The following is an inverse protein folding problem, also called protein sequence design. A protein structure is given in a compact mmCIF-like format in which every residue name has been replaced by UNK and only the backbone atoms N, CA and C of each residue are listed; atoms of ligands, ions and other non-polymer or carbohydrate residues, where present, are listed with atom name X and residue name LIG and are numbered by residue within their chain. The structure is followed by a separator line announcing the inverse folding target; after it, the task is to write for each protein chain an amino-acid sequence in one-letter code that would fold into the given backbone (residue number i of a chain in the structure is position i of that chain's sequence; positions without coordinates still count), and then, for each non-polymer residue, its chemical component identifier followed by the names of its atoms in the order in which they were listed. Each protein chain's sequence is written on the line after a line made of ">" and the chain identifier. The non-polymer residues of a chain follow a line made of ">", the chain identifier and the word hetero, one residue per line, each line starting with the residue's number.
data_IF_122998926821
#
_entry.id   IF_122998926821
#
_cell.length_a   1.000
_cell.length_b   1.000
_cell.length_c   1.000
_cell.angle_alpha   90.00
_cell.angle_beta   90.00
_cell.angle_gamma   90.00
#
_symmetry.space_group_name_H-M   'P 1'
#
loop_
_entity.id
_entity.type
_entity.pdbx_description
1 polymer ?
#
# COMPACT_ATOMS: atom_id res chain seq x y z
N UNK A 1 33.41 1.69 -40.82
CA UNK A 1 32.68 0.66 -40.24
C UNK A 1 32.61 1.37 -39.22
N UNK A 2 32.23 2.66 -38.74
CA UNK A 2 31.70 3.69 -38.01
C UNK A 2 30.58 3.87 -37.72
N UNK A 3 29.95 4.22 -38.58
CA UNK A 3 28.39 4.26 -37.85
C UNK A 3 27.40 3.56 -37.42
N UNK A 4 28.21 1.99 -37.53
CA UNK A 4 27.43 0.92 -36.64
C UNK A 4 27.87 1.03 -35.35
N UNK A 5 29.19 1.42 -34.81
CA UNK A 5 29.56 1.29 -33.55
C UNK A 5 29.32 2.66 -32.82
N UNK A 6 29.26 4.16 -33.51
CA UNK A 6 28.08 5.06 -32.31
C UNK A 6 26.46 4.41 -32.18
N UNK A 7 25.94 4.07 -33.34
CA UNK A 7 24.46 3.21 -32.93
C UNK A 7 24.68 2.14 -31.58
N UNK A 8 25.62 1.31 -31.68
CA UNK A 8 25.87 0.71 -30.21
C UNK A 8 25.94 1.10 -29.05
N UNK A 9 27.17 2.44 -29.34
CA UNK A 9 27.22 2.75 -28.22
C UNK A 9 26.12 3.85 -27.46
N UNK A 10 25.57 4.35 -28.34
CA UNK A 10 24.03 5.22 -28.24
C UNK A 10 23.22 4.02 -27.68
N UNK A 11 22.96 3.46 -28.22
CA UNK A 11 22.10 2.08 -27.10
C UNK A 11 22.28 1.55 -25.83
N UNK A 12 24.03 1.22 -25.74
CA UNK A 12 24.22 0.85 -24.28
C UNK A 12 24.16 1.81 -23.29
N UNK A 13 24.54 3.00 -23.61
CA UNK A 13 24.04 4.50 -22.73
C UNK A 13 22.54 4.45 -22.66
N UNK A 14 21.60 4.17 -23.30
CA UNK A 14 20.44 4.23 -23.22
C UNK A 14 20.00 3.24 -22.08
N UNK A 15 20.48 1.93 -22.27
CA UNK A 15 20.44 0.40 -21.56
C UNK A 15 20.76 1.15 -19.78
N UNK A 16 22.07 1.55 -20.16
CA UNK A 16 22.57 1.95 -18.80
C UNK A 16 21.99 3.45 -17.93
N UNK A 17 21.64 4.08 -18.73
CA UNK A 17 20.56 5.18 -18.32
C UNK A 17 18.96 4.40 -17.83
N UNK A 18 18.66 3.69 -18.47
CA UNK A 18 17.55 2.73 -18.42
C UNK A 18 17.48 2.36 -16.69
N UNK A 19 18.53 1.52 -16.39
CA UNK A 19 18.99 1.01 -15.93
C UNK A 19 18.67 1.42 -14.25
N UNK A 20 19.53 2.77 -14.14
CA UNK A 20 19.66 3.55 -13.46
C UNK A 20 18.40 4.65 -12.65
N UNK A 21 17.50 4.73 -13.56
CA UNK A 21 15.90 4.91 -13.22
C UNK A 21 15.27 4.36 -12.50
N UNK A 22 15.50 2.93 -13.35
CA UNK A 22 14.42 1.82 -12.34
C UNK A 22 15.22 1.86 -10.91
N UNK A 23 16.50 1.71 -10.77
CA UNK A 23 16.68 1.27 -8.89
C UNK A 23 16.31 2.81 -8.66
N UNK A 24 16.63 4.05 -8.77
CA UNK A 24 16.12 4.55 -8.13
C UNK A 24 14.46 5.27 -7.68
N UNK A 25 13.85 4.62 -8.49
CA UNK A 25 12.43 4.87 -8.74
C UNK A 25 11.98 4.01 -7.34
N UNK A 26 12.51 2.40 -7.08
CA UNK A 26 11.88 1.75 -6.37
C UNK A 26 12.07 2.20 -4.70
N UNK A 27 13.69 2.87 -4.64
CA UNK A 27 13.66 3.28 -3.12
C UNK A 27 12.59 4.51 -3.09
N UNK A 28 12.07 5.58 -3.63
CA UNK A 28 11.97 6.91 -3.62
C UNK A 28 9.92 6.39 -3.68
N UNK A 29 9.88 4.71 -3.94
CA UNK A 29 8.05 4.66 -3.55
C UNK A 29 8.06 4.09 -1.92
N UNK A 30 9.42 3.45 -2.07
CA UNK A 30 8.94 2.69 -0.63
C UNK A 30 9.51 3.54 0.49
N UNK A 31 8.32 4.89 0.66
CA UNK A 31 8.54 5.58 2.41
C UNK A 31 8.32 4.48 3.33
N UNK A 32 8.70 3.28 3.88
CA UNK A 32 9.19 2.37 4.74
C UNK A 32 8.26 3.08 6.07
N UNK A 33 8.44 4.35 6.09
CA UNK A 33 8.09 4.86 7.34
C UNK A 33 6.69 5.29 7.23
N UNK A 34 5.53 5.20 6.15
CA UNK A 34 4.29 5.40 5.98
C UNK A 34 3.26 4.18 5.19
N UNK A 35 2.18 4.39 6.32
CA UNK A 35 1.14 3.06 5.14
C UNK A 35 0.03 3.71 5.52
N UNK A 36 -0.70 3.13 3.80
CA UNK A 36 -2.31 3.93 3.73
C UNK A 36 -2.53 2.29 3.41
N UNK A 37 -3.66 2.34 4.59
CA UNK A 37 -4.69 1.42 4.28
C UNK A 37 -5.96 1.38 4.13
N UNK A 38 -6.71 0.42 3.62
CA UNK A 38 -7.92 0.19 3.12
C UNK A 38 -7.98 -1.35 3.72
N UNK A 39 -9.14 -0.99 4.44
CA UNK A 39 -10.22 -2.26 4.81
C UNK A 39 -11.85 -2.32 4.67
N UNK A 40 -12.24 -3.37 3.82
CA UNK A 40 -13.20 -3.30 4.12
C UNK A 40 -14.62 -3.47 5.38
N UNK A 41 -15.46 -2.76 5.46
CA UNK A 41 -16.17 -2.97 6.64
C UNK A 41 -17.45 -3.72 6.72
N UNK A 42 -17.28 -4.48 5.88
CA UNK A 42 -18.02 -6.18 6.04
C UNK A 42 -19.52 -5.61 5.35
N UNK A 43 -19.82 -4.58 4.90
CA UNK A 43 -21.18 -3.78 3.82
C UNK A 43 -20.71 -3.31 2.69
N UNK A 44 -21.75 -3.67 1.74
CA UNK A 44 -22.07 -2.86 0.78
C UNK A 44 -22.89 -1.57 0.97
N UNK A 45 -22.77 -0.58 -0.35
CA UNK A 45 -23.57 0.74 0.08
C UNK A 45 -24.15 0.86 -1.40
N UNK A 46 -25.33 1.30 -1.54
CA UNK A 46 -26.23 1.43 -2.54
C UNK A 46 -26.97 3.34 -2.89
N UNK A 47 -27.00 3.36 -3.67
CA UNK A 47 -27.72 4.53 -4.41
C UNK A 47 -29.41 4.31 -4.19
N UNK A 48 -29.63 5.74 -3.42
CA UNK A 48 -31.29 5.20 -3.11
C UNK A 48 -32.14 5.62 -4.07
N UNK A 49 -32.77 5.60 -4.26
CA UNK A 49 -34.42 6.15 -5.37
C UNK A 49 -33.99 8.08 -5.32
N UNK A 50 -33.81 8.44 -4.14
CA UNK A 50 -33.45 10.04 -4.17
C UNK A 50 -31.87 10.40 -4.34
N UNK A 51 -31.26 9.70 -5.11
CA UNK A 51 -29.83 9.84 -5.55
C UNK A 51 -28.68 9.14 -4.25
N UNK A 52 -29.02 9.71 -2.92
CA UNK A 52 -28.08 9.92 -1.82
C UNK A 52 -27.64 8.20 -1.64
N UNK A 53 -26.62 7.99 -0.94
CA UNK A 53 -25.76 6.61 -0.86
C UNK A 53 -26.12 6.33 0.84
N UNK A 54 -27.10 4.84 0.51
CA UNK A 54 -27.03 4.33 1.80
C UNK A 54 -25.43 4.17 2.70
N UNK A 55 -25.61 4.74 3.94
CA UNK A 55 -24.85 5.14 5.05
C UNK A 55 -24.17 3.74 5.41
N UNK A 56 -22.74 4.04 5.55
CA UNK A 56 -21.58 3.15 6.34
C UNK A 56 -21.52 3.38 7.70
N UNK A 57 -21.20 1.89 8.56
CA UNK A 57 -21.25 2.24 10.06
C UNK A 57 -19.91 2.67 10.22
N UNK A 58 -19.74 3.20 11.63
CA UNK A 58 -18.30 3.15 12.01
C UNK A 58 -17.85 4.94 11.35
N UNK A 59 -16.69 4.62 11.39
CA UNK A 59 -15.47 5.02 10.20
C UNK A 59 -15.37 4.82 8.48
N UNK A 60 -16.61 3.99 8.29
CA UNK A 60 -16.74 3.79 7.24
C UNK A 60 -17.30 4.42 6.36
N UNK A 61 -16.02 5.22 4.98
CA UNK A 61 -17.18 5.81 4.10
C UNK A 61 -17.19 5.28 2.75
N UNK A 62 -18.58 5.25 1.81
CA UNK A 62 -19.24 5.15 0.79
C UNK A 62 -18.28 5.10 -0.67
N UNK A 63 -17.28 4.46 -1.42
CA UNK A 63 -16.52 4.39 -2.17
C UNK A 63 -17.85 3.40 -3.39
N UNK A 64 -17.58 4.59 -4.74
CA UNK A 64 -18.42 3.94 -5.68
C UNK A 64 -17.89 4.59 -6.57
N UNK A 65 -17.78 3.12 -8.23
CA UNK A 65 -17.30 3.92 -9.14
C UNK A 65 -18.40 4.76 -9.71
N UNK A 66 -17.94 6.04 -11.11
CA UNK A 66 -18.77 6.51 -11.76
C UNK A 66 -20.07 5.87 -12.55
N UNK A 67 -20.95 6.29 -12.31
CA UNK A 67 -22.02 5.60 -13.36
C UNK A 67 -22.62 3.93 -12.22
N UNK A 68 -21.82 3.93 -11.86
CA UNK A 68 -22.75 2.65 -10.93
C UNK A 68 -23.74 2.87 -9.65
N UNK A 69 -24.39 2.08 -9.50
CA UNK A 69 -25.55 2.55 -8.40
C UNK A 69 -24.83 1.35 -7.07
N UNK A 70 -23.95 0.70 -7.38
CA UNK A 70 -23.27 -0.14 -6.18
C UNK A 70 -22.00 0.74 -5.59
N UNK A 71 -21.40 0.31 -4.43
CA UNK A 71 -20.26 0.35 -3.95
C UNK A 71 -19.86 -0.50 -2.84
N UNK A 72 -18.70 0.25 -1.91
CA UNK A 72 -18.35 -0.70 -1.02
C UNK A 72 -18.30 0.53 0.20
N UNK A 73 -18.61 -0.07 1.35
CA UNK A 73 -18.21 1.18 2.73
C UNK A 73 -16.44 -0.40 2.86
N UNK A 74 -15.39 1.28 2.86
CA UNK A 74 -14.44 1.17 2.70
C UNK A 74 -13.71 1.85 4.62
N UNK A 75 -12.92 1.49 5.10
CA UNK A 75 -11.64 2.08 6.09
C UNK A 75 -10.62 3.09 5.71
N UNK A 76 -10.36 3.89 5.46
CA UNK A 76 -9.03 4.48 4.83
C UNK A 76 -8.30 4.96 6.07
N UNK A 77 -7.29 4.48 6.54
CA UNK A 77 -6.75 4.93 7.56
C UNK A 77 -4.86 5.62 7.10
N UNK A 78 -4.28 6.13 7.18
CA UNK A 78 -3.11 6.70 6.90
C UNK A 78 -2.51 6.26 8.43
N UNK A 79 -1.06 6.05 8.34
CA UNK A 79 0.04 6.02 9.60
C UNK A 79 1.12 6.70 9.12
N UNK A 80 1.47 7.22 9.67
CA UNK A 80 3.04 7.97 9.37
C UNK A 80 3.95 7.12 11.18
N UNK A 81 4.43 6.20 10.04
CA UNK A 81 5.67 5.50 11.46
C UNK A 81 6.82 6.16 12.27
N UNK A 82 7.21 7.45 11.56
CA UNK A 82 7.88 8.35 12.34
C UNK A 82 7.42 9.11 13.82
N UNK A 83 6.46 8.67 13.80
CA UNK A 83 5.29 9.42 15.20
C UNK A 83 5.88 8.65 16.10
N UNK A 84 6.09 7.43 16.07
CA UNK A 84 6.32 6.29 16.73
C UNK A 84 7.99 5.92 17.18
N UNK A 85 8.10 5.84 18.27
CA UNK A 85 9.56 5.53 18.94
C UNK A 85 10.51 4.29 18.39
N UNK A 86 11.32 4.20 18.02
CA UNK A 86 11.69 2.83 17.76
C UNK A 86 11.70 1.86 18.87
N UNK A 87 11.36 0.58 18.65
CA UNK A 87 11.26 -0.15 19.74
C UNK A 87 12.12 -0.58 20.47
N UNK A 88 12.54 -0.91 21.60
CA UNK A 88 13.36 -1.68 22.23
C UNK A 88 13.28 -2.97 22.41
N UNK A 89 14.85 -3.89 22.21
CA UNK A 89 14.48 -4.87 22.66
C UNK A 89 13.85 -5.81 23.31
N UNK A 90 13.27 -5.40 24.40
CA UNK A 90 12.64 -5.78 25.29
C UNK A 90 11.11 -5.35 25.32
N UNK A 91 10.89 -4.81 24.45
CA UNK A 91 9.00 -4.42 23.59
C UNK A 91 9.00 -5.26 22.58
N UNK A 92 10.04 -5.73 21.92
CA UNK A 92 10.35 -6.65 20.30
C UNK A 92 10.13 -8.26 21.46
N UNK A 93 10.99 -8.44 22.22
CA UNK A 93 10.92 -9.90 22.87
C UNK A 93 9.44 -10.18 23.58
N UNK A 94 8.74 -9.25 24.13
CA UNK A 94 7.46 -9.20 24.93
C UNK A 94 6.56 -9.21 23.51
N UNK A 95 6.51 -8.65 22.41
CA UNK A 95 5.64 -9.12 21.43
C UNK A 95 6.18 -10.02 20.97
N UNK A 96 6.65 -11.16 20.83
CA UNK A 96 6.75 -12.15 19.83
C UNK A 96 6.22 -13.38 20.29
N UNK A 97 5.49 -13.86 19.40
CA UNK A 97 4.88 -14.97 19.58
C UNK A 97 4.92 -16.02 20.83
N UNK A 98 4.45 -16.20 21.72
CA UNK A 98 5.07 -17.25 22.73
C UNK A 98 4.52 -18.40 21.90
N UNK A 99 5.72 -19.50 23.25
CA UNK A 99 5.35 -20.84 22.59
C UNK A 99 3.74 -21.44 22.99
N UNK A 100 3.50 -21.95 21.69
CA UNK A 100 1.96 -22.73 22.01
C UNK A 100 2.24 -23.91 23.27
N UNK A 101 1.49 -23.33 24.62
CA UNK A 101 1.70 -24.64 25.40
C UNK A 101 1.26 -25.89 25.05
N UNK A 102 2.08 -27.10 25.23
CA UNK A 102 1.98 -28.33 24.66
C UNK A 102 1.28 -28.96 25.79
N UNK A 103 0.10 -28.60 25.91
CA UNK A 103 -0.49 -29.30 27.41
C UNK A 103 -0.17 -31.14 27.26
N UNK A 104 0.43 -31.82 27.85
CA UNK A 104 0.53 -33.16 27.73
C UNK A 104 -0.16 -33.52 28.52
N UNK A 105 -1.49 -33.73 28.60
CA UNK A 105 -2.16 -35.06 29.30
C UNK A 105 -1.52 -36.23 28.92
#
# INVERSE_FOLDING_TARGET
>A
MEVKTFAFLQIAVFIALGIQIFLFGTDALNNENELFSVEYCGVNCTQQANGSWTKCNGNCTCYHEDGKTYGLCLSTEYTDFTQFPKPTSEEIADASPRPKETNSH
#
